data_IF_243265595614
#
_entry.id   IF_243265595614
#
_cell.length_a   1.000
_cell.length_b   1.000
_cell.length_c   1.000
_cell.angle_alpha   90.00
_cell.angle_beta   90.00
_cell.angle_gamma   90.00
#
_symmetry.space_group_name_H-M   'P 1'
#
loop_
_entity.id
_entity.type
_entity.pdbx_description
1 polymer ?
#
# COMPACT_ATOMS: atom_id res chain seq x y z
N UNK A 1 -12.69 68.23 48.05
CA UNK A 1 -11.31 68.37 47.68
C UNK A 1 -11.40 66.87 47.94
N UNK A 2 -10.59 66.02 46.43
CA UNK A 2 -10.80 65.02 46.05
C UNK A 2 -9.84 63.94 47.12
N UNK A 3 -10.20 62.89 46.95
CA UNK A 3 -9.77 61.63 46.88
C UNK A 3 -9.09 60.78 45.70
N UNK A 4 -8.02 59.97 46.87
CA UNK A 4 -7.59 58.37 46.33
C UNK A 4 -6.96 58.35 44.95
N UNK A 5 -5.78 57.45 45.03
CA UNK A 5 -5.55 56.86 44.48
C UNK A 5 -5.38 56.58 42.91
N UNK A 6 -4.30 55.68 42.84
CA UNK A 6 -3.62 54.62 41.74
C UNK A 6 -3.79 55.38 40.15
N UNK A 7 -2.44 55.27 39.73
CA UNK A 7 -1.81 55.71 38.38
C UNK A 7 -2.19 54.08 37.18
N UNK A 8 -2.27 54.48 36.08
CA UNK A 8 -1.77 53.76 35.15
C UNK A 8 -2.69 51.89 34.60
N UNK A 9 -3.58 52.12 34.02
CA UNK A 9 -4.10 51.71 33.27
C UNK A 9 -3.58 51.27 31.75
N UNK A 10 -3.03 50.36 31.32
CA UNK A 10 -3.35 50.05 29.88
C UNK A 10 -3.02 48.78 29.43
N UNK A 11 -3.88 48.04 28.92
CA UNK A 11 -4.42 46.65 27.94
C UNK A 11 -2.94 46.11 28.64
N UNK A 12 -3.19 45.15 28.97
CA UNK A 12 -2.29 43.16 28.74
C UNK A 12 -3.48 42.62 29.16
N UNK A 13 -4.85 42.57 27.89
CA UNK A 13 -5.79 41.90 28.30
C UNK A 13 -5.50 40.38 27.28
N UNK A 14 -5.82 39.21 27.56
CA UNK A 14 -5.77 37.89 26.89
C UNK A 14 -4.57 36.89 25.92
N UNK A 15 -3.28 37.05 26.78
CA UNK A 15 -2.41 36.14 25.86
C UNK A 15 -1.65 34.96 27.16
N UNK A 16 -2.95 33.92 27.79
CA UNK A 16 -2.56 33.00 28.36
C UNK A 16 -3.54 32.18 27.55
N UNK A 17 -4.49 32.14 27.11
CA UNK A 17 -5.70 31.46 26.62
C UNK A 17 -5.59 31.08 25.04
N UNK A 18 -4.49 31.29 24.47
CA UNK A 18 -4.02 30.80 23.08
C UNK A 18 -2.55 29.68 22.89
N UNK A 19 -2.71 29.20 23.98
CA UNK A 19 -1.32 28.00 23.36
C UNK A 19 -1.98 26.90 24.15
N UNK A 20 -3.35 26.43 23.36
CA UNK A 20 -3.37 24.69 24.18
C UNK A 20 -4.52 24.12 23.13
N UNK A 21 -4.40 24.86 21.88
CA UNK A 21 -5.10 24.47 20.69
C UNK A 21 -4.80 24.78 19.25
N UNK A 22 -3.49 23.90 19.30
CA UNK A 22 -2.48 24.19 17.52
C UNK A 22 -1.76 22.73 17.47
N UNK A 23 -2.67 21.49 17.33
CA UNK A 23 -1.85 20.16 16.75
C UNK A 23 -3.18 19.72 16.36
N UNK A 24 -4.18 19.61 15.98
CA UNK A 24 -5.01 18.80 15.24
C UNK A 24 -4.70 19.21 13.68
N UNK A 25 -3.60 18.56 13.24
CA UNK A 25 -3.20 18.20 12.06
C UNK A 25 -4.59 17.91 10.89
N UNK A 26 -5.31 18.49 10.04
CA UNK A 26 -5.99 18.13 8.99
C UNK A 26 -6.69 16.96 9.33
N UNK A 27 -7.66 16.54 9.57
CA UNK A 27 -8.60 15.35 9.47
C UNK A 27 -9.24 16.19 8.24
N UNK A 28 -9.15 15.13 6.67
CA UNK A 28 -9.46 15.31 5.66
C UNK A 28 -10.36 13.99 5.59
N UNK A 29 -11.67 13.67 6.12
CA UNK A 29 -12.32 12.83 6.43
C UNK A 29 -13.65 13.02 7.08
N UNK A 30 -14.82 13.49 5.79
CA UNK A 30 -16.08 13.93 6.88
C UNK A 30 -16.29 12.60 7.62
N UNK A 31 -16.27 12.53 9.11
CA UNK A 31 -16.44 11.72 10.02
C UNK A 31 -18.23 11.41 9.91
N UNK A 32 -19.00 11.38 9.28
CA UNK A 32 -20.17 10.48 9.16
C UNK A 32 -19.63 9.71 10.01
N UNK A 33 -20.63 9.97 11.23
CA UNK A 33 -20.76 8.46 12.55
C UNK A 33 -21.70 6.93 11.57
N UNK A 34 -20.91 6.60 11.19
CA UNK A 34 -21.65 5.18 9.86
C UNK A 34 -21.60 4.06 10.93
N UNK A 35 -22.75 3.61 10.56
CA UNK A 35 -22.74 1.81 11.46
C UNK A 35 -23.00 0.94 11.07
N UNK A 36 -22.53 -0.14 11.17
CA UNK A 36 -22.65 -1.58 10.11
C UNK A 36 -24.25 -1.98 10.56
N UNK A 37 -24.82 -1.99 8.92
CA UNK A 37 -26.11 -2.30 9.10
C UNK A 37 -25.61 -3.61 10.06
N UNK A 38 -27.28 -4.41 10.54
CA UNK A 38 -27.61 -4.74 11.85
C UNK A 38 -27.18 -6.56 11.70
N UNK A 39 -27.01 -6.94 9.78
CA UNK A 39 -26.83 -8.19 9.29
C UNK A 39 -25.19 -8.48 9.61
N UNK A 40 -24.58 -7.49 9.55
CA UNK A 40 -23.00 -7.66 9.29
C UNK A 40 -22.42 -7.76 10.60
N UNK A 41 -22.61 -7.02 12.14
CA UNK A 41 -22.02 -6.62 13.27
C UNK A 41 -22.12 -8.20 13.71
N UNK A 42 -22.30 -9.04 13.23
CA UNK A 42 -21.94 -10.37 13.98
C UNK A 42 -21.17 -11.53 12.67
N UNK A 43 -21.07 -10.67 11.73
CA UNK A 43 -19.76 -11.30 10.93
C UNK A 43 -18.55 -11.51 11.48
N UNK A 44 -17.68 -12.04 11.18
CA UNK A 44 -15.82 -11.81 11.31
C UNK A 44 -15.66 -11.03 10.83
N UNK A 45 -14.36 -10.61 11.87
CA UNK A 45 -13.35 -9.66 11.30
C UNK A 45 -12.09 -10.06 10.42
N UNK A 46 -11.77 -9.63 9.59
CA UNK A 46 -10.54 -9.47 8.59
C UNK A 46 -9.36 -8.74 8.94
N UNK A 47 -8.47 -8.92 8.95
CA UNK A 47 -7.20 -7.87 9.24
C UNK A 47 -6.06 -8.86 8.13
N UNK A 48 -6.04 -7.72 7.19
CA UNK A 48 -5.40 -7.98 5.98
C UNK A 48 -4.01 -7.35 5.89
N UNK A 49 -2.72 -8.23 6.34
CA UNK A 49 -1.23 -7.69 6.63
C UNK A 49 -0.76 -7.71 5.75
N UNK A 50 0.02 -6.11 4.83
CA UNK A 50 0.92 -6.77 3.52
C UNK A 50 2.08 -6.52 4.67
N UNK A 51 3.46 -7.36 3.86
CA UNK A 51 4.68 -6.88 4.11
C UNK A 51 5.19 -6.76 2.83
N UNK A 52 5.18 -5.13 2.66
CA UNK A 52 6.11 -5.10 1.25
C UNK A 52 7.58 -5.76 0.41
N UNK A 53 8.04 -6.28 -0.57
CA UNK A 53 8.70 -7.30 -0.97
C UNK A 53 9.60 -8.27 -0.13
N UNK A 54 8.52 -9.00 0.98
CA UNK A 54 8.45 -9.41 1.60
C UNK A 54 8.71 -11.60 0.61
N UNK A 55 10.22 -12.01 0.30
CA UNK A 55 10.12 -12.90 -0.50
C UNK A 55 9.76 -14.06 0.60
N UNK A 56 9.31 -15.20 -0.17
CA UNK A 56 8.84 -16.39 0.65
C UNK A 56 9.61 -17.12 1.35
N UNK A 57 11.02 -16.71 0.92
CA UNK A 57 12.24 -17.26 1.90
C UNK A 57 13.12 -16.65 2.79
N UNK A 58 12.24 -15.32 3.15
CA UNK A 58 12.96 -14.59 3.63
C UNK A 58 12.68 -14.69 5.90
N UNK A 59 11.93 -15.21 5.74
CA UNK A 59 11.44 -16.04 7.65
C UNK A 59 12.81 -17.23 7.56
N UNK A 60 13.40 -17.59 6.68
CA UNK A 60 14.56 -18.33 6.92
C UNK A 60 16.06 -17.91 7.14
N UNK A 61 16.15 -16.06 6.76
CA UNK A 61 17.11 -15.53 7.47
C UNK A 61 17.28 -15.07 9.08
N UNK A 62 15.92 -15.14 9.68
CA UNK A 62 16.02 -15.01 11.17
C UNK A 62 14.75 -14.98 11.84
N UNK A 63 14.60 -15.75 13.12
CA UNK A 63 14.13 -16.40 13.58
C UNK A 63 12.79 -15.14 13.78
N UNK A 64 11.51 -15.64 13.20
CA UNK A 64 10.09 -14.63 13.12
C UNK A 64 8.92 -15.42 14.09
N UNK A 65 9.26 -15.27 15.26
CA UNK A 65 8.36 -15.93 15.95
C UNK A 65 7.09 -15.48 15.90
N UNK A 66 6.51 -14.21 15.43
CA UNK A 66 4.81 -13.41 14.95
C UNK A 66 4.47 -14.41 13.88
N UNK A 67 5.50 -14.49 12.85
CA UNK A 67 4.84 -14.92 11.48
C UNK A 67 4.85 -16.79 11.47
N UNK A 68 5.99 -17.35 11.98
CA UNK A 68 5.99 -18.51 12.79
C UNK A 68 4.73 -19.48 13.59
N UNK A 69 4.27 -17.76 14.62
CA UNK A 69 3.03 -18.25 14.97
C UNK A 69 1.74 -18.40 14.27
N UNK A 70 1.52 -17.16 13.13
CA UNK A 70 0.72 -17.44 12.37
C UNK A 70 0.42 -18.70 11.63
N UNK A 71 1.65 -18.99 10.97
CA UNK A 71 1.57 -20.52 10.33
C UNK A 71 1.88 -21.55 10.79
N UNK A 72 2.05 -22.10 12.38
CA UNK A 72 1.24 -23.00 12.79
C UNK A 72 0.54 -23.04 13.71
N UNK A 73 -0.74 -22.12 13.60
CA UNK A 73 -1.82 -21.79 14.72
C UNK A 73 -2.87 -22.07 12.99
N UNK A 74 -2.67 -21.27 11.99
CA UNK A 74 -3.32 -21.12 10.82
C UNK A 74 -3.12 -22.01 10.09
N UNK A 75 -3.02 -21.81 8.61
CA UNK A 75 -2.40 -22.31 7.54
C UNK A 75 -1.86 -21.49 6.86
N UNK A 76 -0.40 -22.04 6.19
CA UNK A 76 0.70 -21.50 5.36
C UNK A 76 1.07 -22.15 3.82
N UNK A 77 0.68 -21.29 3.08
CA UNK A 77 1.56 -21.75 1.57
C UNK A 77 2.43 -21.70 1.35
N UNK A 78 3.50 -22.47 0.67
CA UNK A 78 5.09 -22.51 0.43
C UNK A 78 5.39 -21.18 -0.44
N UNK A 79 4.47 -20.36 -0.86
CA UNK A 79 4.86 -19.10 -2.07
C UNK A 79 3.52 -18.60 -2.68
N UNK A 80 3.21 -17.51 -2.17
CA UNK A 80 2.18 -16.60 -3.22
C UNK A 80 3.19 -16.18 -4.59
N UNK A 81 2.29 -16.64 -5.86
CA UNK A 81 2.81 -16.40 -7.16
C UNK A 81 1.77 -15.10 -7.21
N UNK A 82 3.24 -13.79 -7.60
CA UNK A 82 2.38 -12.29 -7.54
C UNK A 82 2.01 -12.55 -9.50
N UNK A 83 1.23 -11.48 -9.57
CA UNK A 83 0.52 -11.07 -11.01
C UNK A 83 1.82 -10.43 -12.02
N UNK A 84 2.21 -10.51 -13.07
CA UNK A 84 2.93 -9.57 -13.66
C UNK A 84 2.22 -7.79 -14.08
N UNK A 85 3.34 -6.90 -13.91
CA UNK A 85 4.69 -6.62 -13.79
C UNK A 85 4.35 -7.16 -11.77
N UNK A 86 5.62 -7.80 -11.29
CA UNK A 86 5.73 -7.53 -10.12
C UNK A 86 6.04 -6.50 -9.36
N UNK A 87 5.77 -5.39 -8.84
CA UNK A 87 5.20 -4.53 -8.60
C UNK A 87 4.60 -4.41 -7.53
N UNK A 88 4.81 -3.25 -6.66
CA UNK A 88 3.81 -3.06 -5.53
C UNK A 88 2.00 -2.77 -5.73
N UNK A 89 1.95 -1.91 -6.77
CA UNK A 89 0.75 -1.03 -7.21
C UNK A 89 -0.35 -2.33 -7.63
N UNK A 90 0.34 -2.89 -8.60
CA UNK A 90 -0.44 -3.88 -9.12
C UNK A 90 -0.72 -5.19 -8.18
N UNK A 91 0.56 -5.52 -8.02
CA UNK A 91 0.23 -6.57 -6.90
C UNK A 91 -0.91 -6.21 -5.69
N UNK A 92 -1.03 -5.25 -4.95
CA UNK A 92 -1.67 -4.87 -3.89
C UNK A 92 -2.94 -5.25 -4.18
N UNK A 93 -3.14 -3.99 -6.06
CA UNK A 93 -4.29 -4.22 -6.10
C UNK A 93 -5.44 -5.53 -6.37
N UNK A 94 -4.26 -5.91 -7.58
CA UNK A 94 -5.31 -7.80 -7.72
C UNK A 94 -5.51 -8.22 -6.47
N UNK A 95 -4.85 -8.44 -5.22
CA UNK A 95 -4.84 -8.97 -4.46
C UNK A 95 -6.01 -8.40 -3.45
N UNK A 96 -6.54 -6.95 -3.30
CA UNK A 96 -7.52 -6.46 -3.30
C UNK A 96 -9.25 -7.08 -3.87
N UNK A 97 -8.31 -7.03 -5.22
CA UNK A 97 -9.77 -7.24 -6.10
C UNK A 97 -9.75 -8.61 -7.09
N UNK A 98 -8.64 -9.43 -6.32
CA UNK A 98 -8.82 -11.04 -7.37
C UNK A 98 -8.50 -11.05 -9.22
N UNK A 99 -8.47 -9.89 -9.29
CA UNK A 99 -8.23 -9.37 -10.90
C UNK A 99 -6.83 -9.21 -11.10
N UNK A 100 -6.41 -9.37 -12.62
CA UNK A 100 -5.20 -9.22 -13.06
C UNK A 100 -5.34 -7.46 -13.32
N UNK A 101 -3.80 -6.67 -13.63
CA UNK A 101 -3.75 -5.69 -13.89
C UNK A 101 -4.39 -4.97 -14.95
N UNK A 102 -4.47 -5.71 -15.82
CA UNK A 102 -5.41 -5.56 -17.49
C UNK A 102 -7.23 -5.02 -17.03
N UNK A 103 -7.04 -5.60 -16.03
CA UNK A 103 -9.20 -5.94 -15.55
C UNK A 103 -9.21 -5.03 -14.39
N UNK A 104 -8.32 -4.76 -13.70
CA UNK A 104 -8.77 -3.53 -12.57
C UNK A 104 -7.95 -2.17 -12.95
N UNK A 105 -7.05 -1.91 -13.80
CA UNK A 105 -6.30 -0.92 -14.32
C UNK A 105 -5.61 -0.18 -13.66
N UNK A 106 -4.54 -0.85 -12.83
CA UNK A 106 -3.22 -0.79 -12.06
C UNK A 106 -2.33 -0.69 -12.82
N UNK A 107 -1.70 -0.66 -13.80
CA UNK A 107 -0.94 -1.62 -14.59
C UNK A 107 0.51 -1.56 -14.33
N UNK A 108 1.12 -0.49 -13.96
CA UNK A 108 2.40 -0.61 -12.99
C UNK A 108 2.33 0.74 -11.95
N UNK A 109 3.49 1.30 -11.62
CA UNK A 109 3.80 2.37 -10.66
C UNK A 109 3.60 3.56 -10.87
N UNK A 110 3.94 3.78 -12.65
CA UNK A 110 3.74 4.58 -13.72
C UNK A 110 3.34 3.89 -14.63
N UNK A 111 2.04 4.98 -15.60
CA UNK A 111 1.84 4.64 -16.68
C UNK A 111 0.92 5.31 -17.13
N UNK A 112 0.75 5.17 -18.81
CA UNK A 112 -0.06 6.89 -19.33
C UNK A 112 -1.58 5.98 -19.54
N UNK A 113 -2.50 7.24 -19.43
CA UNK A 113 -3.62 6.86 -19.87
C UNK A 113 -4.33 6.44 -21.24
N UNK A 114 -4.80 5.87 -21.86
CA UNK A 114 -5.27 5.79 -23.19
C UNK A 114 -5.06 7.00 -24.16
N UNK A 115 -5.44 7.86 -23.85
CA UNK A 115 -5.59 9.29 -24.56
C UNK A 115 -4.15 9.79 -24.52
N UNK A 116 -2.97 8.90 -23.66
CA UNK A 116 -1.15 9.52 -23.57
C UNK A 116 -1.29 10.77 -23.30
N UNK A 117 -2.40 11.43 -22.81
CA UNK A 117 -2.05 12.92 -22.11
C UNK A 117 -2.62 12.60 -20.48
N UNK A 118 -3.13 11.72 -19.89
CA UNK A 118 -3.01 11.79 -18.41
C UNK A 118 -2.03 10.77 -18.16
N UNK A 119 -1.94 10.73 -16.94
CA UNK A 119 -0.41 9.26 -16.28
C UNK A 119 -1.06 9.45 -14.64
N UNK A 120 -0.93 7.91 -14.82
CA UNK A 120 -0.88 7.17 -13.16
C UNK A 120 0.66 7.50 -12.55
N UNK A 121 0.93 7.90 -11.65
CA UNK A 121 2.12 7.59 -10.70
C UNK A 121 2.18 7.69 -9.47
N UNK A 122 2.43 6.94 -8.68
CA UNK A 122 2.30 6.22 -7.46
C UNK A 122 2.66 7.27 -5.80
N UNK A 123 3.37 8.44 -6.77
CA UNK A 123 3.89 9.33 -5.88
C UNK A 123 3.41 10.75 -5.94
N UNK A 124 2.38 10.54 -7.50
CA UNK A 124 1.43 11.90 -7.12
C UNK A 124 0.22 11.54 -6.70
N UNK A 125 -0.15 12.48 -5.99
CA UNK A 125 -1.28 11.98 -4.72
C UNK A 125 -2.53 12.60 -5.66
N UNK A 126 -2.58 13.61 -6.70
CA UNK A 126 -3.92 13.65 -7.83
C UNK A 126 -4.36 12.03 -8.28
N UNK A 127 -3.14 11.27 -9.16
CA UNK A 127 -3.59 10.41 -9.83
C UNK A 127 -3.60 9.40 -8.31
N UNK A 128 -3.36 8.91 -7.97
CA UNK A 128 -3.34 8.09 -6.67
C UNK A 128 -4.50 8.06 -5.87
N UNK A 129 -4.77 9.27 -5.73
CA UNK A 129 -6.61 9.55 -4.90
C UNK A 129 -7.40 9.71 -5.76
N UNK A 130 -7.76 9.78 -7.17
CA UNK A 130 -8.26 9.40 -8.64
C UNK A 130 -9.35 8.20 -8.63
N UNK A 131 -10.21 8.13 -8.14
CA UNK A 131 -10.73 6.53 -8.20
C UNK A 131 -11.03 6.01 -9.53
N UNK A 132 -10.74 7.22 -10.75
CA UNK A 132 -11.16 6.74 -12.63
C UNK A 132 -9.96 5.88 -12.71
N UNK A 133 -8.30 5.83 -12.19
CA UNK A 133 -7.58 5.21 -12.57
C UNK A 133 -7.94 3.40 -12.46
N UNK A 134 -9.35 3.35 -11.21
CA UNK A 134 -9.30 1.96 -10.73
C UNK A 134 -10.52 1.30 -10.85
N UNK A 135 -10.09 0.28 -12.18
CA UNK A 135 -11.62 -0.23 -12.53
C UNK A 135 -11.94 -0.97 -12.21
N UNK A 136 -11.83 -1.78 -10.77
CA UNK A 136 -12.41 -3.21 -9.98
C UNK A 136 -12.53 -2.32 -8.86
N UNK A 137 -13.62 -3.17 -8.08
CA UNK A 137 -13.70 -2.54 -6.63
C UNK A 137 -12.66 -3.55 -5.77
N UNK A 138 -11.97 -3.05 -4.98
CA UNK A 138 -11.69 -3.97 -3.96
C UNK A 138 -12.40 -4.12 -3.02
N UNK A 139 -12.13 -5.08 -2.27
CA UNK A 139 -12.37 -5.75 -1.03
C UNK A 139 -13.75 -4.70 -0.15
N UNK A 140 -12.50 -3.53 0.38
CA UNK A 140 -13.08 -2.38 0.99
C UNK A 140 -14.25 -2.20 0.78
N UNK A 141 -14.26 -1.59 -0.90
CA UNK A 141 -15.47 -1.01 -1.48
C UNK A 141 -16.71 -1.75 -1.22
N UNK A 142 -16.18 -3.19 -1.42
CA UNK A 142 -17.43 -4.22 -1.67
C UNK A 142 -18.02 -4.70 -0.48
N UNK A 143 -17.37 -4.42 0.49
CA UNK A 143 -17.63 -4.42 2.01
C UNK A 143 -18.89 -3.14 2.89
N UNK A 144 -18.30 -1.80 2.23
CA UNK A 144 -18.85 -0.43 2.55
C UNK A 144 -20.19 -0.86 1.53
N UNK A 145 -20.45 -0.76 0.12
CA UNK A 145 -21.84 -1.23 -0.54
C UNK A 145 -22.26 -1.98 0.08
N UNK A 146 -22.11 -2.66 0.72
CA UNK A 146 -22.99 -3.77 1.81
C UNK A 146 -23.15 -3.77 3.27
N UNK A 147 -23.01 -2.56 3.49
CA UNK A 147 -23.41 -1.81 4.77
C UNK A 147 -21.97 -2.15 5.88
N UNK A 148 -21.06 -2.93 5.66
CA UNK A 148 -20.24 -3.42 6.40
C UNK A 148 -18.85 -2.31 6.42
N UNK A 149 -18.58 -1.77 7.45
CA UNK A 149 -17.49 -0.29 7.77
C UNK A 149 -15.99 -1.71 7.41
N UNK A 150 -15.04 -0.73 6.87
CA UNK A 150 -14.03 -0.95 6.78
C UNK A 150 -12.97 0.19 6.96
N UNK A 151 -11.84 -0.22 7.38
CA UNK A 151 -10.82 0.55 7.34
C UNK A 151 -9.55 0.34 6.86
N UNK A 152 -8.79 1.35 7.49
CA UNK A 152 -7.18 1.39 6.50
C UNK A 152 -6.15 1.78 6.95
N UNK A 153 -5.48 1.29 7.22
CA UNK A 153 -3.87 1.56 7.39
C UNK A 153 -3.07 1.43 6.80
N UNK A 154 -3.07 2.31 6.19
CA UNK A 154 -2.41 1.80 4.51
C UNK A 154 -3.00 0.83 3.16
N UNK A 155 -2.78 1.10 2.04
CA UNK A 155 -2.94 -0.36 0.98
C UNK A 155 -3.05 0.63 0.02
N UNK A 156 -2.32 -0.23 -1.03
CA UNK A 156 -3.11 0.60 -2.48
C UNK A 156 -4.46 0.53 -2.98
N UNK A 157 -5.13 1.86 -3.21
CA UNK A 157 -6.04 2.17 -3.39
C UNK A 157 -7.18 2.39 -2.25
N UNK A 158 -6.49 2.73 -1.30
CA UNK A 158 -7.31 2.94 -0.13
C UNK A 158 -7.84 3.86 0.18
N UNK A 159 -6.87 4.95 -0.08
CA UNK A 159 -6.97 6.27 -1.10
C UNK A 159 -7.67 6.82 -1.72
N UNK A 160 -8.30 5.98 -2.86
CA UNK A 160 -8.81 6.52 -3.90
C UNK A 160 -10.63 6.24 -3.35
N UNK A 161 -11.33 6.93 -4.10
CA UNK A 161 -12.58 6.83 -4.32
C UNK A 161 -13.22 5.98 -5.29
N UNK A 162 -12.51 4.52 -4.98
CA UNK A 162 -12.94 3.74 -6.58
C UNK A 162 -14.64 4.09 -5.88
N UNK A 163 -15.09 3.69 -7.60
CA UNK A 163 -16.50 3.58 -7.93
C UNK A 163 -17.42 4.41 -6.69
N UNK A 164 -16.79 5.98 -5.96
CA UNK A 164 -17.17 6.88 -5.52
C UNK A 164 -16.99 6.15 -4.14
N UNK A 165 -16.35 5.29 -3.80
CA UNK A 165 -16.09 4.69 -1.81
C UNK A 165 -15.13 4.69 -1.65
N UNK A 166 -14.73 4.65 -0.22
CA UNK A 166 -13.52 5.24 0.26
C UNK A 166 -13.81 4.23 1.89
N UNK A 167 -12.72 3.61 2.15
CA UNK A 167 -12.85 3.31 3.47
C UNK A 167 -13.63 4.21 4.54
N UNK A 168 -14.46 3.57 5.62
CA UNK A 168 -15.03 4.09 6.33
C UNK A 168 -14.01 5.00 7.40
N UNK A 169 -12.56 4.62 7.62
CA UNK A 169 -11.55 5.10 8.02
C UNK A 169 -10.36 4.54 7.00
N UNK A 170 -9.89 5.71 6.83
CA UNK A 170 -8.40 5.69 5.86
C UNK A 170 -7.45 7.03 6.09
N UNK A 171 -6.43 6.86 5.66
CA UNK A 171 -5.69 7.63 6.15
C UNK A 171 -4.78 7.33 4.61
N UNK A 172 -4.08 9.05 3.76
CA UNK A 172 -2.75 9.23 3.09
C UNK A 172 -2.29 8.59 3.35
N UNK A 173 -1.28 7.88 2.52
CA UNK A 173 0.16 7.46 2.70
C UNK A 173 1.43 7.87 3.03
N UNK A 174 1.70 7.69 4.63
CA UNK A 174 2.56 8.90 4.86
C UNK A 174 3.49 7.27 5.76
N UNK A 175 5.10 7.08 4.80
CA UNK A 175 6.00 6.70 5.17
C UNK A 175 7.09 7.03 6.47
N UNK A 176 6.75 8.06 6.97
CA UNK A 176 6.93 8.34 8.08
C UNK A 176 6.70 8.27 10.04
N UNK A 177 5.17 7.31 9.69
CA UNK A 177 4.20 7.16 10.69
C UNK A 177 5.13 5.14 11.11
N UNK A 178 5.54 5.16 12.54
CA UNK A 178 6.10 4.31 12.64
C UNK A 178 4.63 2.62 12.89
N UNK A 179 5.44 2.00 12.72
CA UNK A 179 4.71 0.73 12.26
C UNK A 179 4.21 0.22 13.90
N UNK A 180 4.95 0.64 14.65
CA UNK A 180 3.77 0.68 16.32
C UNK A 180 2.83 1.21 16.16
N UNK A 181 2.33 2.46 15.57
CA UNK A 181 1.56 3.57 15.83
C UNK A 181 0.36 2.94 14.80
N UNK A 182 0.88 2.38 13.67
CA UNK A 182 -0.10 1.53 12.85
C UNK A 182 -0.78 0.19 13.35
N UNK A 183 -0.17 -0.17 14.16
CA UNK A 183 -0.51 -1.49 14.85
C UNK A 183 -1.74 -1.15 15.82
N UNK A 184 -1.29 -0.21 16.62
CA UNK A 184 -1.93 0.48 17.40
C UNK A 184 -3.31 0.92 17.17
N UNK A 185 -3.56 1.56 15.98
CA UNK A 185 -4.72 2.57 15.80
C UNK A 185 -5.22 0.85 14.68
N UNK A 186 -5.05 -0.41 14.43
CA UNK A 186 -5.76 -1.34 13.93
C UNK A 186 -6.31 -2.27 15.15
N UNK A 187 -5.86 -2.19 16.45
CA UNK A 187 -6.48 -2.82 17.49
C UNK A 187 -6.98 -1.52 17.86
N UNK A 188 -7.13 -0.20 17.86
CA UNK A 188 -8.41 0.13 18.47
C UNK A 188 -9.49 0.29 18.18
N UNK A 189 -9.20 0.30 16.55
CA UNK A 189 -10.50 -0.16 15.76
C UNK A 189 -11.30 -1.49 15.99
N UNK A 190 -10.13 -2.29 16.19
CA UNK A 190 -11.39 -4.00 16.57
C UNK A 190 -11.49 -3.70 17.67
N UNK A 191 -10.94 -2.69 19.22
CA UNK A 191 -11.88 -2.77 20.55
C UNK A 191 -12.73 -1.82 20.39
N UNK A 192 -13.53 -1.34 18.77
CA UNK A 192 -14.73 -0.30 19.15
C UNK A 192 -16.13 -1.17 19.10
N UNK A 193 -16.71 -0.69 19.61
CA UNK A 193 -18.47 -0.94 19.51
C UNK A 193 -18.68 -1.80 18.23
N UNK A 194 -19.25 -2.73 18.21
CA UNK A 194 -19.79 -3.87 17.30
C UNK A 194 -20.36 -2.63 16.09
N UNK A 195 -21.31 -2.00 16.67
CA UNK A 195 -21.93 -0.97 15.33
C UNK A 195 -20.98 -0.09 14.54
N UNK A 196 -20.07 -0.17 15.59
CA UNK A 196 -18.84 1.19 14.44
C UNK A 196 -17.28 0.38 14.19
N UNK A 197 -17.26 -1.04 14.66
CA UNK A 197 -16.11 -1.44 14.91
C UNK A 197 -15.73 -1.94 13.30
N UNK A 198 -14.75 -1.58 12.31
CA UNK A 198 -14.58 -2.08 10.98
C UNK A 198 -15.16 -3.99 11.16
N UNK A 199 -15.13 -4.38 9.89
CA UNK A 199 -14.82 -6.01 9.38
C UNK A 199 -13.50 -5.96 8.37
N UNK A 200 -13.56 -4.96 7.69
CA UNK A 200 -12.27 -5.43 6.87
C UNK A 200 -11.22 -4.00 6.81
N UNK A 201 -10.49 -4.55 7.80
CA UNK A 201 -9.25 -3.82 8.08
C UNK A 201 -8.18 -4.56 7.06
N UNK A 202 -7.15 -3.38 6.52
CA UNK A 202 -6.08 -3.36 6.01
C UNK A 202 -4.85 -2.98 6.71
N UNK A 203 -3.93 -3.14 6.84
CA UNK A 203 -2.22 -2.71 7.54
C UNK A 203 -1.28 -3.09 6.68
N UNK A 204 -0.41 -2.04 5.98
CA UNK A 204 0.72 -2.34 5.40
C UNK A 204 2.07 -1.70 6.21
N UNK A 205 3.38 -2.66 5.95
CA UNK A 205 4.47 -2.13 5.87
C UNK A 205 5.28 -2.30 4.81
N UNK A 206 6.42 -1.61 4.57
CA UNK A 206 7.23 -0.47 3.53
C UNK A 206 8.46 -1.30 3.72
N UNK A 207 8.83 -1.46 5.34
CA UNK A 207 10.21 -1.50 5.80
C UNK A 207 11.01 -2.38 5.28
N UNK A 208 10.93 -3.23 5.02
CA UNK A 208 11.24 -4.59 4.36
C UNK A 208 11.99 -4.17 3.10
N UNK A 209 10.42 -3.92 2.38
CA UNK A 209 11.08 -3.66 0.67
C UNK A 209 12.38 -2.52 0.36
N UNK A 210 11.99 -1.42 1.13
CA UNK A 210 12.64 -0.24 1.17
C UNK A 210 14.59 -0.79 1.64
N UNK A 211 14.57 -1.59 2.85
CA UNK A 211 15.94 -2.13 2.89
C UNK A 211 16.42 -2.52 2.23
N UNK A 212 16.25 -3.93 1.60
CA UNK A 212 16.05 -4.76 0.80
C UNK A 212 16.46 -4.07 -0.69
N UNK A 213 15.89 -2.51 -1.21
CA UNK A 213 16.16 -1.74 -2.02
C UNK A 213 17.42 -1.68 -2.05
N UNK A 214 17.44 -1.05 -0.74
CA UNK A 214 19.08 -0.18 -0.25
C UNK A 214 20.08 -1.17 -0.12
N UNK A 215 19.78 -1.74 0.23
CA UNK A 215 21.64 -3.25 0.85
C UNK A 215 21.34 -4.09 0.38
N UNK A 216 20.44 -4.81 -0.26
CA UNK A 216 19.88 -6.33 -0.97
C UNK A 216 19.46 -7.61 0.24
N UNK A 217 19.05 -8.56 -0.42
CA UNK A 217 18.28 -9.52 0.14
C UNK A 217 19.67 -10.41 0.51
N UNK A 218 19.31 -10.50 2.19
CA UNK A 218 20.23 -10.83 3.12
C UNK A 218 21.13 -10.39 3.80
N UNK A 219 21.01 -8.82 3.44
CA UNK A 219 22.03 -7.90 4.12
C UNK A 219 21.47 -7.88 5.67
N UNK A 220 22.52 -7.22 6.39
CA UNK A 220 22.04 -7.36 7.95
C UNK A 220 21.09 -6.03 7.75
N UNK A 221 20.52 -5.11 7.28
CA UNK A 221 19.65 -4.34 7.58
C UNK A 221 18.41 -4.77 7.40
N UNK A 222 18.31 -5.57 5.79
CA UNK A 222 16.93 -6.22 5.62
C UNK A 222 16.81 -7.10 6.48
N UNK A 223 17.45 -8.10 7.09
CA UNK A 223 17.38 -9.07 8.34
C UNK A 223 16.85 -7.86 9.49
N UNK A 224 17.51 -7.00 9.60
CA UNK A 224 16.94 -6.56 10.75
C UNK A 224 15.42 -5.74 10.63
N UNK A 225 15.22 -5.54 9.23
CA UNK A 225 13.83 -5.10 8.84
C UNK A 225 12.58 -5.93 9.08
N UNK A 226 12.95 -7.38 8.65
CA UNK A 226 12.48 -8.53 9.03
C UNK A 226 11.63 -8.59 10.48
N UNK A 227 13.18 -9.11 11.58
CA UNK A 227 12.98 -8.81 12.65
C UNK A 227 12.09 -7.39 13.15
N UNK A 228 11.75 -6.29 13.00
CA UNK A 228 11.22 -5.35 13.08
C UNK A 228 9.74 -5.09 12.71
N UNK A 229 9.66 -5.80 11.47
CA UNK A 229 8.11 -6.04 11.74
C UNK A 229 7.61 -7.44 11.98
N UNK A 230 8.78 -8.40 12.36
CA UNK A 230 8.18 -9.75 13.00
C UNK A 230 7.50 -9.46 14.22
N UNK A 231 8.05 -8.43 14.91
CA UNK A 231 8.18 -7.47 16.60
C UNK A 231 6.36 -6.64 16.32
N UNK A 232 6.21 -5.81 15.32
CA UNK A 232 4.96 -5.38 15.02
C UNK A 232 4.05 -6.49 14.92
N UNK A 233 4.52 -7.83 14.17
CA UNK A 233 2.98 -8.71 13.82
C UNK A 233 3.11 -9.21 15.21
N UNK A 234 3.47 -9.62 16.05
CA UNK A 234 3.74 -10.00 17.57
C UNK A 234 3.15 -9.53 18.48
N UNK A 235 2.83 -8.01 18.39
CA UNK A 235 2.07 -7.24 19.33
C UNK A 235 0.39 -6.92 18.50
N UNK A 236 0.37 -7.42 17.28
CA UNK A 236 -1.03 -7.19 16.67
C UNK A 236 -1.47 -8.76 16.94
N UNK A 237 -1.15 -9.75 16.99
CA UNK A 237 -1.27 -11.01 17.42
C UNK A 237 -2.06 -10.97 18.92
N UNK A 238 -1.09 -10.55 20.15
CA UNK A 238 -1.01 -10.44 21.24
C UNK A 238 -2.28 -9.34 21.87
N UNK A 239 -2.66 -8.51 20.89
CA UNK A 239 -3.74 -7.42 20.97
C UNK A 239 -4.90 -8.33 20.75
N UNK A 240 -4.99 -8.95 20.01
CA UNK A 240 -6.07 -9.53 19.01
C UNK A 240 -6.51 -10.86 19.80
N UNK A 241 -5.34 -11.17 20.60
CA UNK A 241 -6.06 -12.53 21.98
C UNK A 241 -6.75 -12.11 22.87
N UNK A 242 -6.08 -10.61 23.29
CA UNK A 242 -6.46 -9.81 24.34
C UNK A 242 -8.09 -8.93 24.18
N UNK A 243 -8.71 -9.57 23.20
CA UNK A 243 -9.90 -8.79 22.66
C UNK A 243 -11.06 -10.08 23.24
N UNK A 244 -12.18 -9.48 23.90
CA UNK A 244 -13.37 -10.34 24.04
C UNK A 244 -14.09 -11.32 22.73
N UNK A 245 -13.48 -10.78 21.74
CA UNK A 245 -13.70 -11.11 20.45
C UNK A 245 -12.68 -11.54 19.27
N UNK A 246 -11.78 -11.80 19.78
CA UNK A 246 -10.70 -12.09 19.51
C UNK A 246 -10.85 -13.58 18.35
N UNK A 247 -11.39 -14.49 18.95
CA UNK A 247 -11.62 -15.42 18.37
C UNK A 247 -12.25 -15.46 17.11
N UNK A 248 -12.68 -14.06 16.74
CA UNK A 248 -13.67 -13.58 15.43
C UNK A 248 -12.78 -12.85 14.42
N UNK A 249 -11.71 -13.04 14.69
CA UNK A 249 -10.73 -11.92 14.07
C UNK A 249 -9.80 -13.08 12.93
N UNK A 250 -9.82 -13.14 11.85
CA UNK A 250 -9.03 -13.84 10.74
C UNK A 250 -7.78 -12.39 10.57
N UNK A 251 -6.07 -12.98 10.84
CA UNK A 251 -5.58 -12.59 10.23
C UNK A 251 -4.76 -13.33 8.84
N UNK A 252 -4.89 -12.62 7.62
CA UNK A 252 -4.13 -12.58 6.90
C UNK A 252 -2.99 -12.05 6.07
N UNK A 253 -1.67 -12.96 6.60
CA UNK A 253 -0.43 -12.12 5.84
C UNK A 253 -0.26 -12.65 4.52
N UNK A 254 0.49 -11.42 4.17
CA UNK A 254 0.69 -11.62 2.28
C UNK A 254 1.63 -10.86 2.15
N UNK A 255 2.25 -10.84 1.04
CA UNK A 255 3.37 -10.09 0.43
C UNK A 255 2.63 -9.61 -1.39
N UNK A 256 3.14 -8.58 -1.67
CA UNK A 256 3.21 -8.22 -3.10
C UNK A 256 3.74 -8.82 -4.18
N UNK A 257 5.40 -9.03 -3.45
CA UNK A 257 6.25 -9.60 -4.34
C UNK A 257 7.51 -9.85 -3.85
N UNK A 258 8.56 -10.75 -4.42
CA UNK A 258 9.69 -11.09 -3.76
C UNK A 258 10.58 -10.07 -4.08
N UNK A 259 11.63 -10.59 -4.23
CA UNK A 259 13.05 -9.33 -4.03
C UNK A 259 14.38 -10.19 -4.75
N UNK A 260 15.23 -9.87 -6.26
CA UNK A 260 15.98 -10.03 -6.20
C UNK A 260 17.23 -9.20 -5.81
N UNK A 261 18.09 -9.84 -6.20
CA UNK A 261 19.62 -8.97 -5.47
C UNK A 261 20.41 -8.54 -7.19
N UNK A 262 20.50 -7.36 -7.66
CA UNK A 262 21.32 -6.95 -8.40
C UNK A 262 22.61 -7.35 -8.86
N UNK A 263 23.13 -7.61 -9.76
CA UNK A 263 24.32 -8.28 -10.18
C UNK A 263 25.56 -7.00 -11.29
N UNK A 264 26.50 -6.01 -10.45
CA UNK A 264 26.90 -5.21 -10.94
C UNK A 264 27.95 -6.30 -12.14
N UNK A 265 28.13 -7.10 -11.82
CA UNK A 265 28.85 -7.64 -12.79
C UNK A 265 28.37 -8.49 -14.01
N UNK A 266 27.39 -8.07 -14.13
CA UNK A 266 26.18 -8.51 -15.30
C UNK A 266 26.13 -6.75 -16.36
N UNK A 267 26.55 -7.04 -17.58
CA UNK A 267 26.44 -5.79 -18.18
C UNK A 267 24.95 -5.15 -18.76
N UNK A 268 24.76 -4.65 -18.71
CA UNK A 268 23.06 -3.77 -18.75
C UNK A 268 22.71 -3.86 -19.95
N UNK A 269 21.44 -4.34 -20.28
CA UNK A 269 21.03 -4.55 -21.69
C UNK A 269 20.46 -3.26 -22.30
N UNK A 270 20.99 -2.63 -23.15
CA UNK A 270 20.76 -1.24 -23.39
C UNK A 270 19.99 -1.15 -24.79
N UNK A 271 18.74 -0.98 -24.42
CA UNK A 271 17.64 -1.20 -25.59
C UNK A 271 17.98 0.37 -26.97
N UNK A 272 18.12 0.88 -26.95
CA UNK A 272 18.59 2.31 -27.60
C UNK A 272 20.03 1.78 -28.02
N UNK A 273 20.67 0.70 -28.07
CA UNK A 273 22.03 0.15 -28.79
C UNK A 273 21.06 -0.79 -30.12
N UNK A 274 20.05 -0.93 -29.71
CA UNK A 274 19.57 -2.44 -30.84
C UNK A 274 18.18 -1.90 -31.39
N UNK A 275 17.65 -1.01 -30.93
CA UNK A 275 16.65 -0.58 -31.76
C UNK A 275 16.08 0.98 -31.65
N UNK A 276 16.13 2.00 -32.60
CA UNK A 276 15.83 3.53 -32.22
C UNK A 276 14.62 3.33 -31.52
N UNK A 277 14.90 4.57 -30.62
CA UNK A 277 13.58 4.80 -29.29
C UNK A 277 13.19 6.24 -29.68
N UNK A 278 13.27 6.65 -31.01
CA UNK A 278 12.99 7.61 -31.46
C UNK A 278 11.06 8.17 -30.83
N UNK A 279 10.98 9.09 -30.07
CA UNK A 279 9.36 9.04 -30.10
C UNK A 279 8.50 7.80 -29.57
N UNK A 280 9.59 7.15 -28.84
CA UNK A 280 9.40 6.07 -27.49
C UNK A 280 9.17 6.93 -26.35
N UNK A 281 8.06 6.13 -25.61
CA UNK A 281 8.05 6.59 -24.15
C UNK A 281 8.28 5.17 -23.75
N UNK A 282 9.87 4.94 -22.98
CA UNK A 282 10.07 3.99 -22.17
C UNK A 282 9.19 4.13 -20.19
N UNK A 283 8.77 3.29 -19.78
CA UNK A 283 8.11 3.18 -18.49
C UNK A 283 9.19 2.22 -17.75
N UNK A 284 9.12 2.38 -16.75
CA UNK A 284 10.37 1.41 -15.83
C UNK A 284 11.19 1.42 -15.95
N UNK A 285 12.05 0.68 -15.54
CA UNK A 285 13.61 0.28 -15.94
C UNK A 285 14.07 -0.68 -15.13
N UNK A 286 14.83 -1.78 -15.50
CA UNK A 286 15.52 -3.06 -14.75
C UNK A 286 15.25 -4.31 -15.27
N UNK A 287 14.11 -5.11 -14.43
CA UNK A 287 13.97 -6.43 -14.79
C UNK A 287 12.88 -6.53 -16.11
N UNK A 288 11.84 -5.32 -16.26
CA UNK A 288 11.31 -5.35 -17.46
C UNK A 288 11.42 -3.58 -17.70
N UNK A 289 10.62 -3.16 -18.66
CA UNK A 289 10.26 -1.94 -19.37
C UNK A 289 9.30 -2.02 -20.63
N UNK A 290 7.90 -1.01 -20.29
CA UNK A 290 7.02 -0.93 -20.77
C UNK A 290 7.59 0.24 -22.46
N UNK A 291 7.68 -0.17 -23.44
CA UNK A 291 7.55 0.91 -24.39
C UNK A 291 6.46 1.14 -24.96
N UNK A 292 5.65 2.55 -24.77
CA UNK A 292 4.88 3.24 -25.57
C UNK A 292 5.15 3.90 -26.84
N UNK A 293 4.81 3.62 -27.99
CA UNK A 293 4.74 4.47 -28.81
C UNK A 293 3.10 5.35 -28.85
N UNK A 294 3.80 6.20 -29.84
CA UNK A 294 2.66 7.11 -29.67
C UNK A 294 1.52 6.79 -31.16
N UNK A 295 2.52 6.11 -31.62
CA UNK A 295 1.39 5.75 -33.29
C UNK A 295 1.29 4.19 -33.13
N UNK A 296 0.31 4.39 -33.78
CA UNK A 296 -0.12 2.51 -34.00
C UNK A 296 0.83 1.95 -35.10
N UNK A 297 1.90 2.05 -35.92
CA UNK A 297 2.92 1.67 -36.23
C UNK A 297 3.55 0.29 -36.32
N UNK A 298 2.58 -0.68 -36.56
CA UNK A 298 2.64 -1.52 -36.39
C UNK A 298 4.19 -2.49 -36.71
N UNK A 299 4.27 -2.12 -37.97
CA UNK A 299 5.94 -2.69 -38.09
C UNK A 299 6.38 -2.04 -37.25
N UNK A 300 6.52 -0.84 -37.03
CA UNK A 300 7.52 -0.24 -36.49
C UNK A 300 7.89 -1.02 -35.11
N UNK A 301 6.78 -0.92 -34.46
CA UNK A 301 6.46 -2.22 -33.38
C UNK A 301 7.21 -3.69 -33.62
N UNK A 302 6.86 -3.95 -34.87
CA UNK A 302 7.59 -5.56 -34.49
C UNK A 302 9.10 -5.63 -35.19
N UNK A 303 9.35 -4.24 -35.48
CA UNK A 303 10.96 -4.14 -35.66
C UNK A 303 11.71 -3.96 -34.76
N UNK A 304 11.14 -3.48 -33.30
CA UNK A 304 11.94 -2.83 -32.08
C UNK A 304 11.62 -4.13 -31.45
N UNK A 305 10.44 -4.62 -31.72
CA UNK A 305 10.67 -6.14 -30.76
C UNK A 305 11.50 -7.19 -31.43
N UNK A 306 11.60 -7.33 -32.54
CA UNK A 306 12.35 -8.25 -33.40
C UNK A 306 14.11 -8.03 -32.66
N UNK A 307 14.69 -6.71 -33.12
CA UNK A 307 15.77 -6.18 -32.62
C UNK A 307 15.79 -6.63 -31.23
N UNK A 308 15.38 -6.52 -30.61
CA UNK A 308 15.25 -6.61 -28.94
C UNK A 308 15.55 -8.22 -28.99
N UNK A 309 14.75 -8.83 -29.50
CA UNK A 309 14.50 -10.31 -29.38
C UNK A 309 16.28 -11.30 -30.10
N UNK A 310 16.32 -10.72 -30.89
CA UNK A 310 17.46 -11.04 -31.68
C UNK A 310 19.00 -10.79 -31.28
N UNK A 311 19.03 -10.28 -29.72
CA UNK A 311 20.04 -9.55 -29.30
C UNK A 311 19.73 -10.03 -27.73
N UNK A 312 18.78 -10.41 -26.81
CA UNK A 312 18.43 -10.36 -25.63
C UNK A 312 18.07 -11.99 -25.20
N UNK A 313 19.41 -12.57 -24.35
CA UNK A 313 19.76 -13.63 -24.48
C UNK A 313 18.64 -14.35 -23.25
N UNK A 314 18.34 -13.23 -22.07
CA UNK A 314 17.86 -13.35 -20.90
C UNK A 314 16.39 -13.15 -21.01
N UNK A 315 15.69 -12.65 -21.76
CA UNK A 315 14.54 -12.22 -21.84
C UNK A 315 13.60 -12.29 -23.10
N UNK A 316 12.41 -11.80 -23.50
CA UNK A 316 11.67 -11.67 -24.57
C UNK A 316 10.69 -10.27 -24.28
N UNK A 317 10.70 -9.72 -26.05
CA UNK A 317 9.85 -8.41 -26.14
C UNK A 317 8.29 -8.96 -26.19
N UNK A 318 7.36 -9.00 -25.96
CA UNK A 318 6.11 -8.91 -26.42
C UNK A 318 5.50 -7.85 -27.45
N UNK A 319 4.74 -8.07 -27.86
CA UNK A 319 3.52 -7.11 -28.29
C UNK A 319 2.14 -7.57 -27.03
N UNK A 320 1.71 -6.33 -27.51
CA UNK A 320 -0.05 -6.49 -26.66
C UNK A 320 -0.55 -7.25 -26.97
#
# INVERSE_FOLDING_TARGET
>A
MSMTTVGRLWLITALVACLHALTTAVFAGDEQHRVNAPEQRAKPYLVLVSIDGFRWDFPSFIDTPGIDRLASEGLSAEALLPVFPTLTFPNHFSIATGQLPRNHGIMANEFPHEDGERWYFYKDRESVQDGQWYLANPIWVTAEKQGMLSAAYFFVGTEADVSGTRPTHWRAFDADVPGSERVEQVLHWLAEPAPTRPHVITLYFEDVDDNTHWYGPGSAESVAAIGRVDVHLQKLLAGIDALPHGDQVYVFLVSDHGMAAYDPSRPPFVIDQVASLDGVRAVEGGPYVFLHFDDAETDRLREVRDAINSRWDCGRALLP
#
